data_IF_911261446461
#
_entry.id   IF_911261446461
#
_cell.length_a   1.000
_cell.length_b   1.000
_cell.length_c   1.000
_cell.angle_alpha   90.00
_cell.angle_beta   90.00
_cell.angle_gamma   90.00
#
_symmetry.space_group_name_H-M   'P 1'
#
loop_
_entity.id
_entity.type
_entity.pdbx_description
1 polymer ?
#
# COMPACT_ATOMS: atom_id res chain seq x y z
N UNK A 1 6.58 -36.72 4.73
CA UNK A 1 7.81 -36.44 5.32
C UNK A 1 8.41 -35.27 6.47
N UNK A 2 8.79 -35.60 7.30
CA UNK A 2 9.29 -34.85 9.03
C UNK A 2 10.41 -33.94 8.33
N UNK A 3 10.38 -33.33 8.16
CA UNK A 3 11.50 -32.04 8.13
C UNK A 3 12.19 -31.56 9.81
N UNK A 4 13.25 -31.82 9.59
CA UNK A 4 14.06 -30.95 10.71
C UNK A 4 14.17 -29.45 10.99
N UNK A 5 13.70 -29.04 12.79
CA UNK A 5 13.48 -28.14 12.83
C UNK A 5 14.45 -27.13 12.98
N UNK A 6 14.51 -26.33 12.33
CA UNK A 6 15.33 -25.02 12.72
C UNK A 6 14.39 -23.89 12.69
N UNK A 7 15.26 -23.23 13.95
CA UNK A 7 14.53 -21.73 14.80
C UNK A 7 14.74 -20.73 13.34
N UNK A 8 13.48 -20.61 13.25
CA UNK A 8 13.40 -19.52 11.93
C UNK A 8 13.24 -18.23 12.64
N UNK A 9 14.59 -17.50 11.72
CA UNK A 9 14.14 -15.71 12.51
C UNK A 9 12.93 -15.23 12.87
N UNK A 10 12.76 -14.19 13.16
CA UNK A 10 11.26 -13.97 13.85
C UNK A 10 10.64 -13.11 12.74
N UNK A 11 9.43 -14.02 12.26
CA UNK A 11 8.99 -13.22 11.14
C UNK A 11 8.14 -11.81 11.18
N UNK A 12 8.41 -10.98 10.29
CA UNK A 12 7.14 -9.90 10.43
C UNK A 12 5.84 -10.15 10.46
N UNK A 13 5.84 -11.26 9.81
CA UNK A 13 4.14 -12.28 9.80
C UNK A 13 3.84 -12.97 11.07
N UNK A 14 2.33 -13.19 11.43
CA UNK A 14 1.35 -13.61 12.24
C UNK A 14 0.40 -14.38 11.70
N UNK A 15 0.78 -15.71 11.18
CA UNK A 15 -0.56 -16.65 11.09
C UNK A 15 -1.45 -16.79 11.85
N UNK A 16 -2.83 -16.37 10.97
CA UNK A 16 -4.29 -16.23 12.18
C UNK A 16 -4.64 -17.57 12.07
N UNK A 17 -4.94 -18.06 11.19
CA UNK A 17 -5.96 -19.30 10.68
C UNK A 17 -5.54 -19.82 9.53
N UNK A 18 -5.66 -21.15 9.41
CA UNK A 18 -5.66 -21.71 8.33
C UNK A 18 -6.31 -22.72 8.49
N UNK A 19 -6.69 -22.83 6.78
CA UNK A 19 -7.72 -24.18 6.49
C UNK A 19 -7.18 -25.13 5.34
N UNK A 20 -7.24 -26.62 5.52
CA UNK A 20 -6.04 -26.89 4.34
C UNK A 20 -4.23 -27.02 4.26
N UNK A 21 -4.03 -26.37 3.22
CA UNK A 21 -2.44 -26.28 3.07
C UNK A 21 -2.08 -24.83 2.84
N UNK A 22 -2.23 -24.17 3.77
CA UNK A 22 -1.72 -22.68 4.54
C UNK A 22 -1.09 -21.70 4.10
N UNK A 23 -0.60 -21.20 4.17
CA UNK A 23 0.71 -20.19 3.55
C UNK A 23 2.12 -20.85 4.17
N UNK A 24 3.32 -20.66 3.46
CA UNK A 24 4.55 -21.00 4.04
C UNK A 24 5.40 -19.06 3.90
N UNK A 25 5.33 -18.90 5.40
CA UNK A 25 5.87 -17.56 5.84
C UNK A 25 7.39 -17.56 5.35
N UNK A 26 7.92 -16.95 5.68
CA UNK A 26 9.73 -17.00 5.82
C UNK A 26 10.69 -16.00 6.57
N UNK A 27 10.77 -15.56 7.22
CA UNK A 27 11.09 -14.12 7.70
C UNK A 27 10.43 -12.91 6.97
N UNK A 28 10.90 -12.19 6.03
CA UNK A 28 9.82 -11.32 5.78
C UNK A 28 8.68 -11.47 4.54
N UNK A 29 9.42 -12.57 4.44
CA UNK A 29 7.98 -12.87 3.27
C UNK A 29 7.33 -14.26 3.69
N UNK A 30 6.58 -14.17 2.54
CA UNK A 30 5.18 -15.51 2.84
C UNK A 30 4.83 -15.68 1.05
N UNK A 31 5.06 -17.26 0.65
CA UNK A 31 4.07 -17.46 -0.14
C UNK A 31 3.17 -18.39 0.37
N UNK A 32 2.26 -18.54 -1.49
CA UNK A 32 1.81 -19.89 -1.49
C UNK A 32 2.25 -21.34 -1.39
N UNK A 33 1.49 -22.35 -1.17
CA UNK A 33 1.62 -23.22 -0.68
C UNK A 33 2.87 -24.14 -1.73
N UNK A 34 3.63 -24.61 -1.19
CA UNK A 34 4.77 -25.33 -2.36
C UNK A 34 5.58 -24.96 -3.15
N UNK A 35 5.65 -23.00 -3.28
CA UNK A 35 6.12 -21.98 -3.94
C UNK A 35 7.78 -22.65 -3.87
N UNK A 36 8.41 -22.60 -5.52
CA UNK A 36 7.82 -21.93 -6.64
C UNK A 36 6.89 -23.12 -7.23
N UNK A 37 6.17 -24.09 -6.92
CA UNK A 37 5.75 -25.66 -7.59
C UNK A 37 4.07 -24.31 -7.38
N UNK A 38 3.39 -25.71 -7.98
CA UNK A 38 1.78 -25.45 -8.26
C UNK A 38 1.38 -25.22 -6.70
N UNK A 39 0.42 -24.29 -5.88
CA UNK A 39 0.27 -24.50 -4.68
C UNK A 39 -1.28 -25.42 -4.76
N UNK A 40 -1.71 -25.89 -3.55
CA UNK A 40 -2.66 -27.28 -3.44
C UNK A 40 -4.27 -26.20 -3.58
N UNK A 41 -5.35 -27.17 -3.70
CA UNK A 41 -6.46 -26.86 -3.70
C UNK A 41 -7.29 -26.59 -2.39
N UNK A 42 -8.04 -25.70 -2.11
CA UNK A 42 -8.93 -25.84 -0.69
C UNK A 42 -8.25 -25.15 0.28
N UNK A 43 -7.42 -24.78 0.07
CA UNK A 43 -6.55 -23.93 1.07
C UNK A 43 -6.62 -22.59 1.70
N UNK A 44 -7.25 -22.04 2.60
CA UNK A 44 -7.19 -20.82 3.35
C UNK A 44 -5.72 -20.67 4.09
N UNK A 45 -5.56 -19.49 4.26
CA UNK A 45 -4.19 -19.21 4.96
C UNK A 45 -4.76 -17.31 5.35
N UNK A 46 -5.39 -17.39 6.78
CA UNK A 46 -5.33 -15.65 7.00
C UNK A 46 -3.85 -14.89 7.75
N UNK A 47 -2.91 -13.93 7.07
CA UNK A 47 -2.15 -13.34 7.75
C UNK A 47 -2.53 -11.81 8.55
N UNK A 48 -1.56 -11.41 9.32
CA UNK A 48 -1.61 -10.23 9.96
C UNK A 48 0.32 -10.12 9.94
N UNK A 49 0.08 -8.51 9.67
CA UNK A 49 1.73 -7.85 10.03
C UNK A 49 1.95 -7.09 11.39
N UNK A 50 3.24 -7.73 12.56
CA UNK A 50 3.47 -7.08 13.59
C UNK A 50 3.37 -5.54 13.41
N UNK A 51 3.98 -4.94 12.44
CA UNK A 51 4.01 -3.50 12.93
C UNK A 51 3.87 -3.07 11.20
N UNK A 52 3.60 -1.73 10.95
CA UNK A 52 3.64 -1.03 9.79
C UNK A 52 4.60 -1.23 8.64
N UNK A 53 3.97 -1.60 7.44
CA UNK A 53 5.08 -2.29 6.40
C UNK A 53 4.67 -1.84 5.04
N UNK A 54 5.37 -1.47 4.22
CA UNK A 54 5.43 -1.88 2.68
C UNK A 54 5.61 -3.45 2.21
N UNK A 55 4.09 -3.54 1.85
CA UNK A 55 4.07 -5.23 1.33
C UNK A 55 3.69 -5.01 -0.21
N UNK A 56 5.22 -5.70 -1.14
CA UNK A 56 5.37 -6.21 -2.12
C UNK A 56 5.25 -7.71 -2.84
N UNK A 57 4.22 -7.53 -3.78
CA UNK A 57 4.05 -8.85 -4.33
C UNK A 57 4.85 -9.09 -5.75
N UNK A 58 5.79 -9.81 -5.54
CA UNK A 58 6.91 -9.74 -6.42
C UNK A 58 6.11 -10.59 -7.54
N UNK A 59 5.84 -11.81 -7.48
CA UNK A 59 5.45 -12.77 -8.59
C UNK A 59 3.70 -12.99 -7.90
N UNK A 60 2.98 -13.58 -8.92
CA UNK A 60 1.28 -13.53 -8.68
C UNK A 60 1.02 -14.41 -10.22
N UNK A 61 0.86 -15.81 -10.19
CA UNK A 61 -0.18 -16.05 -10.90
C UNK A 61 -0.84 -17.02 -10.51
N UNK A 62 -2.35 -16.72 -10.08
CA UNK A 62 -3.31 -18.06 -9.55
C UNK A 62 -4.30 -18.05 -10.73
N UNK A 63 -5.01 -19.13 -10.38
CA UNK A 63 -6.28 -19.21 -11.27
C UNK A 63 -7.51 -18.42 -10.95
N UNK A 64 -8.26 -17.72 -11.79
CA UNK A 64 -9.44 -16.68 -11.82
C UNK A 64 -10.09 -17.36 -10.28
N UNK A 65 -10.59 -17.79 -9.76
CA UNK A 65 -11.50 -18.45 -8.84
C UNK A 65 -10.50 -17.94 -7.66
N UNK A 66 -9.16 -18.16 -7.74
CA UNK A 66 -8.73 -18.11 -6.16
C UNK A 66 -7.76 -16.73 -6.13
N UNK A 67 -8.23 -15.94 -4.59
CA UNK A 67 -8.31 -14.77 -4.48
C UNK A 67 -7.02 -14.85 -3.74
N UNK A 68 -6.42 -13.96 -3.56
CA UNK A 68 -5.49 -12.84 -2.27
C UNK A 68 -6.12 -11.76 -2.01
N UNK A 69 -6.93 -11.28 -0.79
CA UNK A 69 -7.04 -10.26 -0.06
C UNK A 69 -5.89 -9.68 0.34
N UNK A 70 -5.95 -7.89 0.24
CA UNK A 70 -4.85 -7.21 0.88
C UNK A 70 -5.94 -6.04 1.08
N UNK A 71 -6.38 -5.87 2.56
CA UNK A 71 -7.63 -5.41 2.78
C UNK A 71 -8.41 -4.90 2.17
N UNK A 72 -8.90 -3.69 1.69
CA UNK A 72 -9.85 -3.81 0.43
C UNK A 72 -9.65 -4.33 -1.08
N UNK A 73 -8.66 -4.33 -1.29
CA UNK A 73 -7.88 -4.73 -2.63
C UNK A 73 -8.11 -6.69 -2.77
N UNK A 74 -9.00 -6.93 -3.78
CA UNK A 74 -8.50 -8.81 -3.67
C UNK A 74 -7.82 -9.03 -5.19
N UNK A 75 -7.35 -9.79 -5.43
CA UNK A 75 -6.23 -9.80 -6.57
C UNK A 75 -6.66 -11.59 -6.81
N UNK A 76 -6.59 -12.18 -8.19
CA UNK A 76 -6.78 -13.00 -9.40
C UNK A 76 -6.22 -12.62 -10.23
N UNK A 77 -5.86 -14.25 -10.88
CA UNK A 77 -5.10 -14.72 -11.88
C UNK A 77 -3.63 -14.09 -12.12
N UNK A 78 -3.32 -12.84 -13.16
CA UNK A 78 -2.14 -12.72 -13.24
C UNK A 78 -1.36 -11.50 -13.25
N UNK A 79 -0.52 -11.04 -12.26
CA UNK A 79 -0.04 -9.84 -12.53
C UNK A 79 0.86 -9.75 -13.31
N UNK A 80 1.40 -8.78 -14.67
CA UNK A 80 2.21 -8.92 -15.17
C UNK A 80 3.49 -7.48 -14.49
N UNK A 81 2.71 -7.06 -13.41
CA UNK A 81 3.63 -6.18 -12.53
C UNK A 81 4.03 -6.36 -11.42
N UNK A 82 4.90 -6.24 -10.44
CA UNK A 82 4.90 -6.37 -9.05
C UNK A 82 3.94 -5.38 -8.28
N UNK A 83 2.71 -5.44 -7.52
CA UNK A 83 2.05 -4.83 -7.03
C UNK A 83 2.64 -4.36 -5.35
N UNK A 84 2.59 -3.55 -5.01
CA UNK A 84 2.47 -2.93 -3.91
C UNK A 84 1.33 -1.84 -2.66
N UNK A 85 1.65 -1.99 -1.47
CA UNK A 85 0.43 -1.95 -0.40
C UNK A 85 1.02 -1.25 1.10
N UNK A 86 0.33 -0.19 1.09
CA UNK A 86 1.22 0.01 2.77
C UNK A 86 0.09 -0.56 3.69
N UNK A 87 0.51 -1.50 4.73
CA UNK A 87 -0.24 -2.59 5.26
C UNK A 87 0.24 -1.92 6.69
N UNK A 88 -0.90 -2.67 7.54
CA UNK A 88 -0.56 -2.25 8.91
C UNK A 88 -1.38 -3.40 9.92
N UNK A 89 -0.87 -3.74 11.11
CA UNK A 89 -1.06 -4.73 11.91
C UNK A 89 -2.90 -5.19 11.91
N UNK A 90 -3.56 -4.35 11.42
CA UNK A 90 -5.36 -3.97 11.10
C UNK A 90 -5.68 -4.81 9.90
N UNK A 91 -4.57 -4.79 8.91
CA UNK A 91 -4.58 -4.64 7.27
C UNK A 91 -4.90 -6.32 7.38
N UNK A 92 -6.36 -6.84 7.01
CA UNK A 92 -6.62 -8.39 6.67
C UNK A 92 -5.91 -8.71 5.45
N UNK A 93 -5.38 -9.78 5.27
CA UNK A 93 -4.56 -10.14 4.64
C UNK A 93 -5.32 -11.87 4.65
N UNK A 94 -5.32 -12.26 3.88
CA UNK A 94 -6.73 -13.54 3.54
C UNK A 94 -5.82 -14.07 1.72
N UNK A 95 -5.76 -15.55 2.08
CA UNK A 95 -5.48 -16.39 0.52
C UNK A 95 -6.69 -17.32 0.56
N UNK A 96 -7.20 -17.11 -0.37
CA UNK A 96 -8.19 -18.62 -0.31
C UNK A 96 -8.02 -19.37 -1.69
N UNK A 97 -7.72 -20.48 -1.58
CA UNK A 97 -7.97 -21.31 -3.29
C UNK A 97 -9.17 -22.00 -2.95
N UNK A 98 -9.64 -21.64 -4.11
CA UNK A 98 -11.26 -22.63 -4.09
C UNK A 98 -11.60 -23.89 -5.70
N UNK A 99 -10.48 -23.00 -6.01
CA UNK A 99 -10.97 -23.98 -7.63
C UNK A 99 -9.93 -25.00 -7.30
N UNK A 100 -10.01 -26.16 -8.53
CA UNK A 100 -9.58 -27.70 -8.84
C UNK A 100 -8.30 -27.44 -9.83
N UNK A 101 -8.22 -26.05 -10.11
CA UNK A 101 -7.41 -25.74 -11.36
C UNK A 101 -6.18 -25.07 -10.53
N UNK A 102 -5.15 -25.00 -10.10
CA UNK A 102 -3.83 -24.50 -9.57
C UNK A 102 -3.16 -23.94 -10.64
N UNK A 103 -2.46 -22.93 -10.47
CA UNK A 103 -1.30 -22.10 -11.09
C UNK A 103 0.00 -22.13 -10.27
N UNK A 104 0.99 -21.42 -10.43
CA UNK A 104 2.26 -21.44 -9.99
C UNK A 104 1.89 -21.09 -8.41
N UNK A 105 1.22 -20.19 -8.20
CA UNK A 105 1.01 -19.44 -7.01
C UNK A 105 1.59 -17.84 -6.99
N UNK A 106 2.43 -17.47 -5.65
CA UNK A 106 2.66 -16.42 -5.04
C UNK A 106 3.37 -15.67 -4.32
N UNK A 107 4.29 -15.02 -4.57
CA UNK A 107 5.09 -14.41 -2.99
C UNK A 107 5.04 -13.00 -2.62
N UNK A 108 5.06 -12.92 -1.70
CA UNK A 108 4.99 -11.51 -0.92
C UNK A 108 5.90 -11.08 0.18
N UNK A 109 6.70 -10.02 -0.06
CA UNK A 109 7.72 -9.47 0.97
C UNK A 109 7.00 -8.09 1.63
N UNK A 110 7.38 -8.13 2.81
CA UNK A 110 7.30 -6.47 3.52
C UNK A 110 8.95 -6.16 3.59
N UNK A 111 8.77 -4.77 3.28
CA UNK A 111 9.85 -4.00 3.52
C UNK A 111 9.22 -2.87 4.71
N UNK A 112 10.62 -2.22 5.12
CA UNK A 112 10.39 -1.08 6.09
C UNK A 112 9.12 -0.20 5.40
N UNK A 113 8.16 -0.18 6.08
CA UNK A 113 7.30 1.30 6.01
C UNK A 113 7.65 2.57 5.55
N UNK A 114 7.71 3.14 3.93
CA UNK A 114 8.31 4.14 3.73
C UNK A 114 6.76 4.98 3.68
N UNK A 115 6.71 5.83 4.42
CA UNK A 115 5.50 6.67 4.45
C UNK A 115 5.33 7.50 2.66
N UNK A 116 4.73 7.73 2.70
CA UNK A 116 4.11 8.39 0.93
C UNK A 116 5.03 9.87 1.04
N UNK A 117 5.88 10.29 0.29
CA UNK A 117 5.99 11.73 0.50
C UNK A 117 4.85 12.74 1.08
N UNK A 118 5.36 13.35 2.19
CA UNK A 118 4.41 14.42 2.56
C UNK A 118 4.29 15.52 1.75
N UNK A 119 2.83 16.10 1.63
CA UNK A 119 2.65 17.02 0.70
C UNK A 119 3.33 17.85 0.89
N UNK A 120 3.67 18.71 0.12
CA UNK A 120 4.79 19.74 -0.36
C UNK A 120 4.04 20.79 -1.41
N UNK A 121 4.09 21.86 -0.99
CA UNK A 121 3.54 23.23 -1.97
C UNK A 121 4.80 23.72 -2.23
N UNK A 122 4.75 23.85 -3.68
CA UNK A 122 5.69 24.41 -4.50
C UNK A 122 5.55 25.72 -5.48
N UNK A 123 5.61 27.34 -5.18
CA UNK A 123 5.76 28.17 -5.68
C UNK A 123 6.18 27.79 -7.33
N UNK A 124 5.27 28.12 -8.35
CA UNK A 124 5.74 28.05 -9.75
C UNK A 124 6.45 29.17 -10.37
N UNK A 125 5.38 29.85 -10.33
CA UNK A 125 5.43 31.43 -10.34
C UNK A 125 4.69 32.40 -9.69
N UNK A 126 4.91 33.70 -9.60
CA UNK A 126 4.01 34.53 -9.11
C UNK A 126 4.56 36.14 -9.81
N UNK A 127 3.65 37.34 -9.79
CA UNK A 127 3.52 38.24 -10.31
C UNK A 127 2.64 39.41 -8.93
N UNK A 128 3.04 40.68 -8.87
CA UNK A 128 2.75 41.17 -7.49
C UNK A 128 2.87 40.59 -6.01
N UNK A 129 2.12 40.65 -4.64
CA UNK A 129 2.50 40.17 -3.64
C UNK A 129 2.22 38.24 -3.68
N UNK A 130 2.06 38.29 -4.77
CA UNK A 130 2.31 36.48 -4.65
C UNK A 130 1.36 35.64 -3.64
N UNK A 131 1.54 34.80 -3.13
CA UNK A 131 1.18 33.59 -2.06
C UNK A 131 2.02 33.19 -1.13
N UNK A 132 1.66 32.86 0.21
CA UNK A 132 2.64 32.58 1.12
C UNK A 132 2.55 31.45 1.45
N UNK A 133 3.62 30.59 1.57
CA UNK A 133 3.50 28.70 1.91
C UNK A 133 4.45 28.97 3.02
N UNK A 134 3.24 27.88 4.20
CA UNK A 134 3.78 27.69 5.32
C UNK A 134 3.68 26.75 5.74
N UNK A 135 4.31 25.54 5.91
CA UNK A 135 4.10 24.03 5.66
C UNK A 135 3.31 23.62 4.76
N UNK A 136 1.97 22.93 5.42
CA UNK A 136 1.06 22.58 4.69
C UNK A 136 -0.26 23.52 4.08
N UNK A 137 -0.02 24.79 4.27
CA UNK A 137 -0.47 26.05 4.51
C UNK A 137 -0.11 26.79 3.02
N UNK A 138 -0.90 27.05 1.65
CA UNK A 138 -0.90 28.45 1.46
C UNK A 138 -2.06 29.56 1.67
N UNK A 139 -1.45 30.67 1.82
CA UNK A 139 -2.46 31.94 1.90
C UNK A 139 -2.27 32.96 0.71
N UNK A 140 -3.20 33.74 0.01
CA UNK A 140 -2.62 35.17 -0.30
C UNK A 140 -1.72 35.66 0.57
N UNK A 141 -1.04 36.66 -0.37
CA UNK A 141 -0.37 37.65 0.31
C UNK A 141 -1.31 38.60 1.34
N UNK A 142 -0.44 38.76 2.07
CA UNK A 142 -1.54 39.60 3.67
C UNK A 142 -2.41 39.11 4.20
N UNK A 143 -2.46 37.79 3.74
CA UNK A 143 -4.03 37.09 4.63
C UNK A 143 -3.77 37.46 6.17
N UNK A 144 -4.38 37.89 6.99
CA UNK A 144 -5.93 37.82 6.72
C UNK A 144 -6.59 38.54 6.47
N UNK A 145 -5.99 39.69 5.69
CA UNK A 145 -6.32 41.14 5.22
C UNK A 145 -6.69 40.93 3.84
N UNK A 146 -6.94 42.16 3.19
CA UNK A 146 -6.84 41.79 1.51
C UNK A 146 -5.79 41.66 0.84
N UNK A 147 -5.71 41.26 -0.26
CA UNK A 147 -4.59 41.02 -1.06
C UNK A 147 -4.33 42.14 -2.10
N UNK A 148 -3.04 42.52 -2.96
CA UNK A 148 -3.29 43.79 -3.37
C UNK A 148 -3.76 43.65 -5.00
N UNK A 149 -3.77 43.98 -5.62
CA UNK A 149 -4.57 44.08 -6.98
C UNK A 149 -3.47 43.25 -7.92
N UNK A 150 -3.85 42.50 -8.74
CA UNK A 150 -3.43 42.56 -10.09
C UNK A 150 -1.85 41.29 -9.29
N UNK A 151 -2.35 40.17 -8.74
CA UNK A 151 -1.76 39.48 -7.83
C UNK A 151 -1.87 38.22 -9.06
N UNK A 152 -0.76 37.32 -8.90
CA UNK A 152 -1.05 36.04 -9.64
C UNK A 152 0.01 35.32 -8.57
N UNK A 153 -0.48 33.50 -8.15
CA UNK A 153 0.08 32.89 -7.53
C UNK A 153 0.07 31.49 -8.01
N UNK A 154 1.04 30.57 -9.17
CA UNK A 154 1.08 29.66 -9.72
C UNK A 154 1.60 28.72 -8.21
N UNK A 155 0.50 27.51 -8.79
CA UNK A 155 1.51 26.72 -7.24
C UNK A 155 0.96 25.47 -7.64
N UNK A 156 2.14 24.24 -7.76
CA UNK A 156 1.87 23.06 -7.39
C UNK A 156 2.07 22.11 -6.35
N UNK A 157 1.37 21.69 -6.09
CA UNK A 157 1.84 20.24 -4.64
C UNK A 157 1.69 19.07 -4.70
N UNK A 158 2.78 18.18 -4.59
CA UNK A 158 3.15 17.23 -4.85
C UNK A 158 2.99 16.05 -3.47
N UNK A 159 3.10 14.68 -3.73
CA UNK A 159 2.97 14.13 -2.63
C UNK A 159 1.17 13.49 -2.79
N UNK A 160 0.20 12.88 -1.68
CA UNK A 160 -0.54 12.08 -1.26
C UNK A 160 -1.36 13.25 -0.48
N UNK A 161 -2.09 14.27 -1.26
CA UNK A 161 -3.71 14.88 -0.39
C UNK A 161 -4.32 15.17 -0.01
N UNK A 162 -5.32 15.34 0.89
CA UNK A 162 -6.36 16.15 0.81
C UNK A 162 -7.04 18.18 0.75
N UNK A 163 -7.19 18.77 -0.38
CA UNK A 163 -7.04 19.97 -0.44
C UNK A 163 -8.16 20.20 0.43
N UNK A 164 -7.97 21.34 1.34
CA UNK A 164 -9.01 21.85 2.49
C UNK A 164 -8.85 23.57 2.06
N UNK A 165 -10.05 23.91 1.69
CA UNK A 165 -10.04 25.26 1.45
C UNK A 165 -10.72 26.26 2.76
N UNK A 166 -10.12 26.45 3.44
CA UNK A 166 -10.53 27.02 4.87
C UNK A 166 -11.14 28.45 4.98
N UNK A 167 -11.05 29.49 3.81
CA UNK A 167 -11.09 30.92 3.42
C UNK A 167 -11.07 30.92 2.18
N UNK A 168 -12.19 31.35 1.48
CA UNK A 168 -11.99 32.09 -0.13
C UNK A 168 -12.93 32.99 0.00
N UNK A 169 -12.23 34.25 -0.41
CA UNK A 169 -12.89 35.42 -0.59
C UNK A 169 -12.60 36.59 -2.19
N UNK A 170 -13.10 36.79 -2.94
CA UNK A 170 -12.25 37.46 -3.82
C UNK A 170 -13.04 38.76 -4.79
N UNK A 171 -12.79 39.26 -5.31
CA UNK A 171 -13.59 40.54 -6.15
C UNK A 171 -14.43 40.14 -6.86
N UNK A 172 -15.41 40.49 -6.76
CA UNK A 172 -16.64 40.00 -8.05
C UNK A 172 -16.54 40.39 -8.91
#
# INVERSE_FOLDING_TARGET
CTQPYTPRPPSSWTVLSEDGCGCNVSGQCVTSPQYPDTYDSFGRCELAVRENATLVIDQFNTSLGDTLTVGSFQLSGHLENPASFLISPNTSIVWTSNSRNQSKGWTMCTRPYTPPPRSSWTVLSEDGGGCEVSGNCVTSHNYPHDYSPFERCHLAVTGRFTLLIASFDTES
#
